data_IF_596809074509
#
_entry.id   IF_596809074509
#
_cell.length_a   1.000
_cell.length_b   1.000
_cell.length_c   1.000
_cell.angle_alpha   90.00
_cell.angle_beta   90.00
_cell.angle_gamma   90.00
#
_symmetry.space_group_name_H-M   'P 1'
#
loop_
_entity.id
_entity.type
_entity.pdbx_description
1 polymer ?
#
# COMPACT_ATOMS: atom_id res chain seq x y z
N UNK A 1 -14.38 36.21 20.08
CA UNK A 1 -13.65 35.18 19.47
C UNK A 1 -13.54 33.46 19.56
N UNK A 2 -13.95 33.20 18.82
CA UNK A 2 -14.20 32.10 18.79
C UNK A 2 -14.22 30.98 17.39
N UNK A 3 -12.47 29.99 17.75
CA UNK A 3 -12.05 29.42 16.79
C UNK A 3 -12.62 28.24 16.80
N UNK A 4 -12.99 27.57 15.57
CA UNK A 4 -13.97 26.89 15.67
C UNK A 4 -12.49 25.67 15.18
N UNK A 5 -12.46 24.82 15.97
CA UNK A 5 -11.78 23.45 15.00
C UNK A 5 -11.98 22.64 14.07
N UNK A 6 -11.33 23.13 12.81
CA UNK A 6 -11.73 22.28 11.55
C UNK A 6 -10.97 21.17 11.58
N UNK A 7 -11.88 20.33 11.41
CA UNK A 7 -11.93 18.66 11.01
C UNK A 7 -10.62 18.55 10.44
N UNK A 8 -9.48 18.50 10.72
CA UNK A 8 -8.54 17.76 9.94
C UNK A 8 -8.60 16.79 9.20
N UNK A 9 -9.51 15.97 8.38
CA UNK A 9 -9.62 15.15 7.71
C UNK A 9 -8.25 14.45 6.88
N UNK A 10 -7.48 13.63 7.81
CA UNK A 10 -6.28 13.16 7.10
C UNK A 10 -6.89 12.65 5.23
N UNK A 11 -6.47 13.43 4.41
CA UNK A 11 -6.67 12.90 3.11
C UNK A 11 -6.07 11.85 2.84
N UNK A 12 -5.10 10.72 3.19
CA UNK A 12 -4.41 10.00 2.92
C UNK A 12 -4.70 8.30 3.23
N UNK A 13 -6.45 8.67 3.48
CA UNK A 13 -7.49 7.34 3.61
C UNK A 13 -7.63 6.62 2.58
N UNK A 14 -7.74 7.01 1.48
CA UNK A 14 -8.56 6.49 0.61
C UNK A 14 -7.19 6.30 -0.77
N UNK A 15 -6.63 7.14 -1.14
CA UNK A 15 -4.94 6.88 -1.67
C UNK A 15 -4.06 6.28 -1.77
N UNK A 16 -3.90 5.77 -0.23
CA UNK A 16 -2.77 4.69 0.20
C UNK A 16 -3.71 2.90 -0.33
N UNK A 17 -5.15 3.44 -0.17
CA UNK A 17 -5.50 1.84 -0.58
C UNK A 17 -5.26 1.67 -2.32
N UNK A 18 -5.22 2.63 -3.30
CA UNK A 18 -5.43 2.48 -4.40
C UNK A 18 -3.85 2.46 -4.83
N UNK A 19 -3.07 3.44 -4.26
CA UNK A 19 -1.40 3.26 -4.07
C UNK A 19 -1.11 1.61 -3.99
N UNK A 20 -1.76 0.75 -2.96
CA UNK A 20 -1.14 -0.82 -2.34
C UNK A 20 -1.93 -1.52 -3.61
N UNK A 21 -3.21 -1.28 -4.20
CA UNK A 21 -3.20 -2.05 -5.21
C UNK A 21 -2.79 -1.77 -6.25
N UNK A 22 -1.84 -1.14 -6.07
CA UNK A 22 -0.76 -0.67 -7.69
C UNK A 22 0.42 -1.07 -7.44
N UNK A 23 1.02 -1.37 -6.36
CA UNK A 23 2.47 -1.95 -5.79
C UNK A 23 2.61 -2.73 -5.75
N UNK A 24 1.44 -3.41 -4.88
CA UNK A 24 1.40 -5.08 -4.71
C UNK A 24 1.85 -5.80 -5.66
N UNK A 25 1.01 -5.87 -6.53
CA UNK A 25 1.40 -6.77 -7.77
C UNK A 25 2.86 -6.31 -8.83
N UNK A 26 3.54 -4.86 -8.36
CA UNK A 26 4.50 -4.59 -9.05
C UNK A 26 5.90 -5.29 -8.62
N UNK A 27 5.44 -5.26 -7.09
CA UNK A 27 6.53 -5.96 -6.43
C UNK A 27 6.50 -7.35 -6.84
N UNK A 28 5.75 -8.34 -6.83
CA UNK A 28 5.05 -9.37 -6.93
C UNK A 28 4.98 -10.13 -5.92
N UNK A 29 4.52 -9.23 -4.56
CA UNK A 29 4.31 -10.20 -3.63
C UNK A 29 2.63 -10.74 -3.98
N UNK A 30 2.78 -12.32 -3.37
CA UNK A 30 1.30 -13.00 -3.51
C UNK A 30 0.70 -13.74 -2.66
N UNK A 31 1.21 -13.33 -1.44
CA UNK A 31 0.51 -13.60 -0.05
C UNK A 31 0.59 -12.37 1.43
N UNK A 32 0.04 -12.57 2.06
CA UNK A 32 -0.04 -11.89 3.36
C UNK A 32 1.31 -11.69 3.78
N UNK A 33 1.81 -13.05 3.81
CA UNK A 33 2.75 -13.44 4.66
C UNK A 33 4.80 -12.57 4.26
N UNK A 34 4.25 -12.73 3.01
CA UNK A 34 5.42 -12.10 1.66
C UNK A 34 5.46 -10.46 2.14
N UNK A 35 4.47 -9.81 2.01
CA UNK A 35 4.04 -8.44 2.38
C UNK A 35 4.58 -8.27 3.94
N UNK A 36 4.08 -8.88 4.77
CA UNK A 36 4.46 -8.75 6.55
C UNK A 36 6.28 -9.11 6.34
N UNK A 37 6.96 -10.34 6.04
CA UNK A 37 7.83 -10.44 6.19
C UNK A 37 8.75 -9.37 5.47
N UNK A 38 8.27 -8.63 4.21
CA UNK A 38 8.91 -7.68 3.65
C UNK A 38 8.79 -6.40 4.27
N UNK A 39 7.67 -5.86 5.14
CA UNK A 39 7.51 -5.01 6.54
C UNK A 39 8.28 -5.00 7.32
N UNK A 40 8.71 -6.42 7.94
CA UNK A 40 9.59 -6.52 9.07
C UNK A 40 11.22 -6.16 8.75
N UNK A 41 11.71 -6.71 7.20
CA UNK A 41 12.60 -6.24 7.29
C UNK A 41 13.29 -4.47 6.87
N UNK A 42 11.58 -3.76 7.42
CA UNK A 42 12.14 -2.42 7.29
C UNK A 42 12.22 -1.90 8.83
N UNK A 43 11.18 -2.61 9.38
CA UNK A 43 10.68 -2.24 10.77
C UNK A 43 10.62 -3.42 11.61
N UNK A 44 12.14 -4.10 12.01
CA UNK A 44 11.82 -5.42 12.61
C UNK A 44 11.30 -5.59 14.31
N UNK A 45 10.50 -6.25 14.26
CA UNK A 45 9.52 -6.52 15.61
C UNK A 45 8.51 -5.60 15.50
N UNK A 46 7.86 -4.89 14.33
CA UNK A 46 7.05 -4.80 14.13
C UNK A 46 5.74 -5.55 13.29
N UNK A 47 4.86 -5.47 13.86
CA UNK A 47 4.05 -6.52 13.11
C UNK A 47 2.79 -5.64 12.22
N UNK A 48 2.14 -6.26 11.52
CA UNK A 48 1.11 -5.32 10.45
C UNK A 48 -0.11 -5.82 11.72
N UNK A 49 -0.71 -4.52 11.70
CA UNK A 49 -2.39 -4.41 12.42
C UNK A 49 -3.33 -5.80 11.65
N UNK A 50 -3.99 -6.02 12.25
CA UNK A 50 -4.57 -7.72 11.69
C UNK A 50 -5.76 -6.37 10.37
N UNK A 51 -6.30 -5.08 10.68
CA UNK A 51 -6.62 -4.65 9.35
C UNK A 51 -5.89 -3.99 8.24
N UNK A 52 -4.41 -3.81 8.21
CA UNK A 52 -3.84 -3.70 7.66
C UNK A 52 -3.76 -5.21 6.78
N UNK A 53 -3.60 -6.04 7.48
CA UNK A 53 -3.84 -7.08 6.52
C UNK A 53 -4.88 -7.96 6.00
N UNK A 54 -5.76 -7.23 6.89
CA UNK A 54 -6.69 -7.47 6.13
C UNK A 54 -7.13 -6.85 4.34
N UNK A 55 -6.97 -5.50 4.47
CA UNK A 55 -7.21 -4.94 3.31
C UNK A 55 -5.78 -5.65 3.02
N UNK A 56 -4.38 -5.68 2.80
CA UNK A 56 -3.61 -6.70 1.81
C UNK A 56 -4.19 -7.47 0.91
N UNK A 57 -4.98 -8.40 2.08
CA UNK A 57 -5.38 -9.77 1.48
C UNK A 57 -6.86 -9.53 0.96
N UNK A 58 -7.57 -8.39 1.29
CA UNK A 58 -8.73 -7.64 -0.10
C UNK A 58 -7.67 -7.83 -1.50
N UNK A 59 -6.91 -6.87 -1.59
CA UNK A 59 -6.17 -6.49 -2.61
C UNK A 59 -5.22 -7.54 -3.39
N UNK A 60 -4.68 -8.41 -2.86
CA UNK A 60 -4.40 -9.77 -3.33
C UNK A 60 -5.45 -10.75 -3.94
N UNK A 61 -6.74 -10.77 -3.31
CA UNK A 61 -7.87 -11.45 -3.42
C UNK A 61 -8.46 -11.00 -5.13
N UNK A 62 -8.08 -9.60 -4.92
CA UNK A 62 -8.70 -8.82 -6.61
C UNK A 62 -7.78 -8.95 -7.68
N UNK A 63 -6.62 -9.80 -6.85
CA UNK A 63 -5.59 -9.69 -8.53
C UNK A 63 -5.00 -8.81 -9.76
N UNK A 64 -5.42 -7.84 -8.98
CA UNK A 64 -5.00 -6.55 -9.48
C UNK A 64 -3.81 -6.60 -11.03
N UNK A 65 -4.40 -6.39 -12.26
CA UNK A 65 -3.43 -6.61 -13.26
C UNK A 65 -1.87 -5.86 -12.78
N UNK A 66 -0.84 -6.34 -12.83
CA UNK A 66 0.37 -5.89 -12.85
C UNK A 66 0.53 -4.26 -13.88
N UNK A 67 0.87 -3.10 -13.03
CA UNK A 67 0.95 -2.07 -13.95
C UNK A 67 2.40 -2.28 -15.06
N UNK A 68 1.40 -1.36 -16.13
CA UNK A 68 2.53 -1.22 -17.28
C UNK A 68 3.82 -0.71 -16.88
N UNK A 69 5.43 -1.41 -17.16
CA UNK A 69 6.48 -0.18 -16.78
C UNK A 69 6.12 0.82 -17.97
N UNK A 70 6.54 1.64 -17.45
CA UNK A 70 6.86 3.13 -18.80
C UNK A 70 7.93 2.99 -19.54
N UNK A 71 7.78 3.11 -20.69
CA UNK A 71 9.01 2.96 -21.32
C UNK A 71 10.45 2.95 -21.19
N UNK A 72 11.53 2.57 -21.00
CA UNK A 72 12.34 3.38 -20.58
C UNK A 72 13.10 4.71 -21.56
N UNK A 73 13.39 5.42 -20.70
CA UNK A 73 13.50 6.43 -21.51
C UNK A 73 15.27 6.52 -22.66
N UNK A 74 15.22 7.05 -23.40
CA UNK A 74 16.39 7.15 -24.21
C UNK A 74 17.33 8.02 -23.97
N UNK A 75 17.90 7.73 -23.32
CA UNK A 75 19.32 8.34 -22.34
C UNK A 75 20.94 8.84 -23.33
N UNK A 76 20.97 8.48 -24.67
CA UNK A 76 21.13 9.00 -25.59
C UNK A 76 22.93 7.69 -25.55
#
# INVERSE_FOLDING_TARGET
MRITAGTCACPLGRRALEDLETLIPAIGLTSVDDVEALYESFYPGDELTARTAAIIQAVLDQGAPKPTAPARPDLG
#
